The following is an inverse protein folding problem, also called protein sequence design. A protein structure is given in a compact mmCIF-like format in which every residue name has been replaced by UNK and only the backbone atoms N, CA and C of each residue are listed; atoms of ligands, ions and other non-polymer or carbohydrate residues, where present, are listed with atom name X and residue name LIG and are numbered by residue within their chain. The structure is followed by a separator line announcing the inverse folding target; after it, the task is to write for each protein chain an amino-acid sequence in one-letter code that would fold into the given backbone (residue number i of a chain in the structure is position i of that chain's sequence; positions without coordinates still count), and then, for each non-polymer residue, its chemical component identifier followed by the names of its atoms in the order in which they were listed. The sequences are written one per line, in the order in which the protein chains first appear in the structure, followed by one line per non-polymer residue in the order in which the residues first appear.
data_IF_647640005888
#
_entry.id   IF_647640005888
#
_cell.length_a   1.000
_cell.length_b   1.000
_cell.length_c   1.000
_cell.angle_alpha   90.00
_cell.angle_beta   90.00
_cell.angle_gamma   90.00
#
_symmetry.space_group_name_H-M   'P 1'
#
loop_
_entity.id
_entity.type
_entity.pdbx_description
1 polymer ?
#
# COMPACT_ATOMS: atom_id res chain seq x y z
N UNK A 1 11.05 -31.95 -12.91
CA UNK A 1 11.31 -30.66 -12.46
C UNK A 1 10.83 -29.97 -12.93
N UNK A 2 9.52 -29.16 -12.47
CA UNK A 2 8.98 -28.19 -12.86
C UNK A 2 9.95 -26.73 -12.63
N UNK A 3 10.67 -26.39 -13.45
CA UNK A 3 10.97 -24.86 -13.72
C UNK A 3 10.02 -23.46 -12.86
N UNK A 4 10.36 -23.43 -11.90
CA UNK A 4 9.44 -22.62 -11.11
C UNK A 4 9.71 -21.08 -12.07
N UNK A 5 8.96 -20.53 -12.55
CA UNK A 5 9.33 -19.39 -13.33
C UNK A 5 9.51 -18.13 -12.23
N UNK A 6 10.45 -17.51 -12.08
CA UNK A 6 10.43 -16.41 -11.65
C UNK A 6 10.00 -15.13 -12.16
N UNK A 7 8.56 -15.07 -11.68
CA UNK A 7 7.99 -13.93 -12.01
C UNK A 7 8.64 -12.36 -11.51
N UNK A 8 9.03 -11.65 -12.70
CA UNK A 8 9.74 -10.08 -12.14
C UNK A 8 8.70 -9.27 -12.05
N UNK A 9 7.70 -8.78 -11.61
CA UNK A 9 6.63 -8.40 -10.69
C UNK A 9 7.04 -6.94 -10.73
N UNK A 10 7.87 -6.15 -11.35
CA UNK A 10 8.21 -4.99 -11.03
C UNK A 10 7.39 -4.04 -10.86
N UNK A 11 6.86 -3.45 -10.44
CA UNK A 11 5.75 -2.16 -10.35
C UNK A 11 6.17 -0.72 -10.25
N UNK A 12 6.46 0.06 -11.16
CA UNK A 12 6.20 1.65 -10.98
C UNK A 12 5.02 1.91 -10.00
N UNK A 13 5.57 2.60 -8.76
CA UNK A 13 4.82 2.87 -7.99
C UNK A 13 5.10 4.65 -7.56
N UNK A 14 3.73 5.43 -7.27
CA UNK A 14 4.09 6.63 -6.73
C UNK A 14 4.75 6.06 -4.92
N UNK A 15 5.92 7.29 -4.76
CA UNK A 15 6.04 6.86 -2.95
C UNK A 15 5.05 6.88 -1.98
N UNK A 16 4.00 7.53 -2.18
CA UNK A 16 3.02 7.50 -1.02
C UNK A 16 1.85 5.80 -1.20
N UNK A 17 1.89 5.69 -2.53
CA UNK A 17 0.91 4.13 -2.79
C UNK A 17 2.01 2.95 -2.30
N UNK A 18 3.51 3.04 -2.21
CA UNK A 18 3.89 2.13 -1.62
C UNK A 18 3.92 1.72 -0.58
N UNK A 19 4.24 3.11 0.74
CA UNK A 19 4.13 3.42 1.56
C UNK A 19 2.61 3.07 1.97
N UNK A 20 1.31 3.26 1.38
CA UNK A 20 -0.32 2.78 1.70
C UNK A 20 -0.49 0.94 1.72
N UNK A 21 0.49 0.33 0.87
CA UNK A 21 0.42 -1.19 -0.03
C UNK A 21 1.49 -1.73 1.84
N UNK A 22 2.70 -1.17 1.74
CA UNK A 22 3.52 -1.56 2.88
C UNK A 22 2.42 -1.90 4.09
N UNK A 23 1.99 -0.70 4.83
CA UNK A 23 0.73 -0.22 5.88
C UNK A 23 -0.03 -1.16 5.98
N UNK A 24 -0.76 -1.46 4.40
CA UNK A 24 -1.74 -2.31 4.60
C UNK A 24 -1.23 -3.94 4.93
N UNK A 25 -0.05 -4.32 4.65
CA UNK A 25 0.28 -5.55 4.91
C UNK A 25 0.84 -5.78 5.95
N UNK A 26 0.98 -4.64 7.16
CA UNK A 26 1.40 -4.81 8.23
C UNK A 26 -0.09 -4.58 9.03
N UNK A 27 -1.43 -4.31 8.43
CA UNK A 27 -2.75 -4.32 8.74
C UNK A 27 -2.27 -4.06 10.49
N UNK A 28 -2.19 -2.59 10.67
CA UNK A 28 -2.47 -1.93 11.79
C UNK A 28 -4.09 -1.68 12.23
N UNK A 29 -4.28 -1.88 13.83
CA UNK A 29 -5.59 -1.35 13.51
C UNK A 29 -5.65 0.03 14.22
N UNK A 30 -4.57 1.08 13.95
CA UNK A 30 -5.02 2.08 14.57
C UNK A 30 -4.13 2.92 13.45
N UNK A 31 -4.18 4.28 12.94
CA UNK A 31 -2.82 5.23 11.97
C UNK A 31 -3.83 6.06 12.92
N UNK A 32 -2.79 6.77 13.41
CA UNK A 32 -2.92 8.13 13.18
C UNK A 32 -2.18 8.99 11.98
N UNK A 33 -2.92 10.08 11.61
CA UNK A 33 -2.71 10.33 10.37
C UNK A 33 -2.81 11.90 10.49
N UNK A 34 -2.16 13.22 9.85
CA UNK A 34 -2.28 14.90 9.62
C UNK A 34 -2.29 14.91 7.87
N UNK A 35 -3.09 14.63 6.95
CA UNK A 35 -3.02 14.93 5.65
C UNK A 35 -2.69 16.24 5.44
N UNK A 36 -1.56 16.46 4.73
CA UNK A 36 -0.69 17.62 4.01
C UNK A 36 -0.01 17.02 2.73
N UNK A 37 0.28 17.85 1.64
CA UNK A 37 0.84 17.94 0.61
C UNK A 37 2.37 17.02 1.05
N UNK A 38 2.71 16.31 0.44
CA UNK A 38 2.66 15.07 -0.58
C UNK A 38 2.21 14.07 -0.23
N UNK A 39 1.88 13.99 1.47
CA UNK A 39 1.67 12.50 2.19
C UNK A 39 -0.39 12.29 1.84
N UNK A 40 -0.75 13.51 1.52
CA UNK A 40 -2.41 12.96 1.37
C UNK A 40 -2.41 11.43 0.47
N UNK A 41 -2.35 11.27 -0.53
CA UNK A 41 -2.48 10.14 -1.13
C UNK A 41 -2.87 8.63 -0.28
N UNK A 42 -1.22 8.83 0.67
CA UNK A 42 -1.23 7.35 1.75
C UNK A 42 -2.12 7.67 2.43
N UNK A 43 -3.28 8.49 3.02
CA UNK A 43 -3.97 8.33 3.61
C UNK A 43 -5.63 7.93 3.21
N UNK A 44 -5.68 8.51 1.62
CA UNK A 44 -6.31 8.44 0.62
C UNK A 44 -6.53 6.68 0.66
N UNK A 45 -5.16 5.87 0.12
CA UNK A 45 -5.61 4.82 -0.27
C UNK A 45 -5.50 3.90 1.21
N UNK A 46 -5.28 3.94 2.15
CA UNK A 46 -5.13 3.41 3.25
C UNK A 46 -6.96 3.46 3.62
N UNK A 47 -7.24 4.59 3.74
CA UNK A 47 -8.99 4.34 3.66
C UNK A 47 -9.85 3.85 2.63
N UNK A 48 -9.45 3.43 1.15
CA UNK A 48 -10.03 3.08 0.77
C UNK A 48 -9.39 1.52 0.79
N UNK A 49 -8.61 0.77 0.90
CA UNK A 49 -8.29 -0.09 1.25
C UNK A 49 -9.00 -0.87 2.82
N UNK A 50 -9.21 -0.21 3.46
CA UNK A 50 -10.25 -0.09 4.78
C UNK A 50 -11.85 -0.86 4.49
N UNK A 51 -12.27 0.50 3.32
CA UNK A 51 -13.57 0.25 2.68
C UNK A 51 -13.66 -0.88 2.15
N UNK A 52 -12.89 -1.64 1.66
CA UNK A 52 -13.17 -2.55 0.64
C UNK A 52 -12.74 -3.43 1.33
N UNK A 53 -12.51 -3.68 2.63
CA UNK A 53 -11.97 -4.93 3.47
C UNK A 53 -10.72 -5.39 3.13
N UNK A 54 -9.99 -4.74 2.62
CA UNK A 54 -8.52 -5.46 2.02
C UNK A 54 -7.63 -5.38 2.99
#
# INVERSE_FOLDING_TARGET
MKKIKKQNNKQILEGSRAIALTIKNIAPDVISAYPITPQTHIVEDLAKFKANGE
#
